data_IF_982816989032
#
_entry.id   IF_982816989032
#
_cell.length_a   1.000
_cell.length_b   1.000
_cell.length_c   1.000
_cell.angle_alpha   90.00
_cell.angle_beta   90.00
_cell.angle_gamma   90.00
#
_symmetry.space_group_name_H-M   'P 1'
#
loop_
_entity.id
_entity.type
_entity.pdbx_description
1 polymer ?
#
# COMPACT_ATOMS: atom_id res chain seq x y z
N UNK A 1 -19.69 -32.15 9.75
CA UNK A 1 -20.32 -31.01 10.90
C UNK A 1 -20.50 -29.74 9.39
N UNK A 2 -21.77 -29.51 9.66
CA UNK A 2 -22.55 -27.73 8.99
C UNK A 2 -21.53 -26.92 8.77
N UNK A 3 -21.56 -26.16 8.37
CA UNK A 3 -21.32 -24.69 8.09
C UNK A 3 -21.52 -24.63 6.70
N UNK A 4 -22.33 -23.09 6.76
CA UNK A 4 -23.26 -23.34 5.29
C UNK A 4 -22.48 -22.55 4.51
N UNK A 5 -22.69 -22.91 2.88
CA UNK A 5 -22.50 -21.41 1.92
C UNK A 5 -23.79 -20.59 1.60
N UNK A 6 -23.17 -19.05 2.18
CA UNK A 6 -23.56 -18.22 1.60
C UNK A 6 -22.79 -16.85 2.08
N UNK A 7 -21.80 -16.52 1.40
CA UNK A 7 -21.07 -15.16 1.32
C UNK A 7 -21.39 -14.42 -0.15
N UNK A 8 -22.68 -13.55 -0.18
CA UNK A 8 -23.29 -13.10 -1.46
C UNK A 8 -21.86 -11.71 -1.79
N UNK A 9 -21.36 -12.13 -2.81
CA UNK A 9 -20.31 -11.02 -3.27
C UNK A 9 -21.61 -10.05 -3.36
N UNK A 10 -20.88 -8.44 -3.35
CA UNK A 10 -21.44 -7.34 -3.67
C UNK A 10 -20.61 -6.88 -4.82
N UNK A 11 -21.68 -7.15 -6.17
CA UNK A 11 -21.11 -6.99 -7.24
C UNK A 11 -20.26 -4.97 -7.00
N UNK A 12 -19.25 -4.73 -7.23
CA UNK A 12 -18.90 -3.05 -7.57
C UNK A 12 -18.44 -2.94 -9.02
N UNK A 13 -19.56 -2.89 -9.75
CA UNK A 13 -19.36 -2.52 -11.35
C UNK A 13 -17.93 -0.81 -11.00
N UNK A 14 -17.16 -1.13 -11.28
CA UNK A 14 -16.49 -0.08 -11.94
C UNK A 14 -16.79 0.49 -12.57
N UNK A 15 -17.12 1.80 -12.57
CA UNK A 15 -17.27 3.28 -13.34
C UNK A 15 -16.18 4.07 -13.44
N UNK A 16 -15.91 4.33 -14.90
CA UNK A 16 -15.01 5.03 -15.75
C UNK A 16 -14.46 6.34 -15.31
N UNK A 17 -13.73 7.10 -14.62
CA UNK A 17 -13.60 8.28 -14.35
C UNK A 17 -13.35 9.17 -15.37
N UNK A 18 -14.91 10.14 -15.88
CA UNK A 18 -14.29 11.28 -16.41
C UNK A 18 -13.73 12.27 -15.54
N UNK A 19 -12.50 13.36 -16.12
CA UNK A 19 -12.41 14.46 -16.06
C UNK A 19 -12.87 15.31 -15.83
N UNK A 20 -12.95 16.35 -15.08
CA UNK A 20 -13.39 17.88 -14.82
C UNK A 20 -13.11 18.40 -14.08
N UNK A 21 -13.55 20.14 -14.01
CA UNK A 21 -12.51 21.18 -13.92
C UNK A 21 -12.63 21.21 -12.51
N UNK A 22 -11.90 22.31 -11.91
CA UNK A 22 -11.69 22.92 -10.57
C UNK A 22 -12.91 23.36 -9.48
N UNK A 23 -13.06 22.20 -8.62
CA UNK A 23 -14.24 23.03 -7.64
C UNK A 23 -14.03 22.46 -6.42
N UNK A 24 -14.26 22.99 -5.34
CA UNK A 24 -13.75 22.41 -3.61
C UNK A 24 -14.34 21.28 -3.90
N UNK A 25 -13.40 20.26 -4.29
CA UNK A 25 -13.52 19.03 -3.61
C UNK A 25 -14.22 18.28 -2.29
N UNK A 26 -15.15 17.69 -2.45
CA UNK A 26 -15.65 16.99 -0.90
C UNK A 26 -14.27 15.89 -0.93
N UNK A 27 -13.79 16.25 0.62
CA UNK A 27 -12.72 15.15 1.11
C UNK A 27 -12.78 13.69 0.73
N UNK A 28 -11.75 13.00 0.47
CA UNK A 28 -11.95 11.79 0.19
C UNK A 28 -12.59 11.03 1.55
N UNK A 29 -13.77 10.07 1.34
CA UNK A 29 -14.13 9.46 2.66
C UNK A 29 -13.47 8.19 2.55
N UNK A 30 -12.93 7.68 3.41
CA UNK A 30 -12.70 6.19 4.16
C UNK A 30 -13.62 5.30 4.68
N UNK A 31 -12.91 4.29 4.07
CA UNK A 31 -14.32 3.07 4.46
C UNK A 31 -14.16 3.12 5.92
N UNK A 32 -14.99 2.24 7.23
CA UNK A 32 -14.23 2.22 8.12
C UNK A 32 -13.54 1.21 8.39
N UNK A 33 -13.48 0.14 7.20
CA UNK A 33 -12.64 -1.00 7.87
C UNK A 33 -11.19 -0.35 7.08
N UNK A 34 -10.64 0.64 6.13
CA UNK A 34 -9.97 1.14 5.58
C UNK A 34 -9.04 2.25 6.90
N UNK A 35 -9.99 2.50 7.91
CA UNK A 35 -9.47 3.30 9.03
C UNK A 35 -9.25 2.35 10.09
N UNK A 36 -9.56 1.06 10.18
CA UNK A 36 -9.00 0.19 10.99
C UNK A 36 -8.03 -0.12 10.68
N UNK A 37 -7.85 -1.11 9.41
CA UNK A 37 -6.64 -1.34 8.87
C UNK A 37 -5.45 -0.73 8.95
N UNK A 38 -5.67 0.67 8.58
CA UNK A 38 -4.36 2.30 8.63
C UNK A 38 -3.70 1.89 9.98
N UNK A 39 -5.18 2.05 10.85
CA UNK A 39 -4.97 1.72 12.69
C UNK A 39 -3.65 0.58 12.77
N UNK A 40 -3.93 -0.62 12.65
CA UNK A 40 -3.36 -1.48 12.93
C UNK A 40 -2.05 -2.03 11.85
N UNK A 41 -2.10 -1.06 10.82
CA UNK A 41 -0.63 -0.42 10.02
C UNK A 41 0.20 0.22 10.90
N UNK A 42 0.73 -0.06 12.22
CA UNK A 42 1.51 0.33 13.45
C UNK A 42 2.91 0.45 12.54
N UNK A 43 3.43 -0.39 11.81
CA UNK A 43 5.06 0.22 11.34
C UNK A 43 4.93 1.35 10.33
N UNK A 44 3.69 1.46 9.80
CA UNK A 44 3.58 2.73 8.55
C UNK A 44 2.97 3.78 9.58
N UNK A 45 2.43 3.92 10.82
CA UNK A 45 2.12 5.14 11.52
C UNK A 45 2.30 6.99 10.86
N UNK A 46 3.40 6.94 11.00
CA UNK A 46 4.04 7.86 10.56
C UNK A 46 3.69 8.25 8.98
N UNK A 47 4.12 7.24 8.22
CA UNK A 47 3.98 7.63 6.74
C UNK A 47 2.28 7.88 6.82
N UNK A 48 1.23 7.10 7.26
CA UNK A 48 -0.25 7.05 7.26
C UNK A 48 -0.40 8.38 7.65
N UNK A 49 -0.05 9.37 8.81
CA UNK A 49 -0.57 10.27 9.43
C UNK A 49 -0.01 11.49 8.14
N UNK A 50 1.19 10.82 7.58
CA UNK A 50 1.34 12.19 6.44
C UNK A 50 0.56 12.21 5.19
N UNK A 51 0.16 11.20 5.03
CA UNK A 51 -0.96 10.22 3.86
C UNK A 51 -1.97 11.45 3.79
N UNK A 52 -2.66 10.86 5.37
CA UNK A 52 -4.20 11.41 6.05
C UNK A 52 -4.39 12.78 5.31
N UNK A 53 -3.38 13.37 5.77
CA UNK A 53 -3.81 14.87 5.58
C UNK A 53 -4.06 15.53 3.87
N UNK A 54 -3.71 14.50 3.00
CA UNK A 54 -4.49 14.83 1.61
C UNK A 54 -5.64 14.64 1.60
N UNK A 55 -6.47 14.17 2.39
CA UNK A 55 -7.87 13.74 2.51
C UNK A 55 -8.50 14.83 1.94
N UNK A 56 -8.45 16.04 2.37
CA UNK A 56 -9.21 17.08 1.90
C UNK A 56 -9.30 17.56 0.19
N UNK A 57 -8.27 16.62 -0.16
CA UNK A 57 -8.64 16.99 -2.04
C UNK A 57 -8.90 16.09 -2.48
N UNK A 58 -9.88 15.61 -2.12
CA UNK A 58 -10.47 14.85 -2.87
C UNK A 58 -9.89 13.51 -3.66
N UNK A 59 -10.52 13.66 -4.77
CA UNK A 59 -9.79 12.50 -6.12
C UNK A 59 -8.90 11.90 -5.55
N UNK A 60 -7.14 13.77 -5.32
CA UNK A 60 -6.50 13.64 -5.69
C UNK A 60 -6.04 12.90 -4.32
N UNK A 61 -6.26 12.49 -3.07
CA UNK A 61 -5.61 11.76 -2.51
C UNK A 61 -5.27 10.33 -2.67
N UNK A 62 -5.93 9.65 -3.75
CA UNK A 62 -5.53 8.22 -4.21
C UNK A 62 -4.02 8.52 -5.20
N UNK A 63 -3.53 9.87 -5.59
CA UNK A 63 -2.25 10.08 -6.38
C UNK A 63 -1.42 9.88 -5.05
N UNK A 64 -1.59 11.21 -4.46
CA UNK A 64 -0.54 11.25 -2.88
C UNK A 64 -0.25 10.15 -2.44
N UNK A 65 -1.10 9.03 -1.93
CA UNK A 65 -1.24 7.96 -1.57
C UNK A 65 -0.22 6.69 -2.17
N UNK A 66 -0.95 6.58 -4.02
CA UNK A 66 0.20 5.95 -4.94
C UNK A 66 1.55 6.73 -4.46
N UNK A 67 1.92 8.09 -4.82
CA UNK A 67 3.33 8.42 -4.96
C UNK A 67 4.08 8.08 -3.32
N UNK A 68 3.54 7.87 -2.29
CA UNK A 68 3.86 8.07 -0.83
C UNK A 68 3.92 5.94 -0.71
N UNK A 69 3.54 4.97 -1.39
CA UNK A 69 3.83 3.92 -1.32
C UNK A 69 4.90 3.16 -2.54
N UNK A 70 5.27 4.22 -3.06
CA UNK A 70 5.86 4.24 -4.67
C UNK A 70 7.16 2.99 -4.14
N UNK A 71 7.31 1.66 -4.67
CA UNK A 71 8.77 1.20 -4.32
C UNK A 71 9.98 1.52 -5.24
N UNK A 72 11.22 2.17 -4.49
CA UNK A 72 12.09 2.99 -4.64
C UNK A 72 12.90 1.82 -5.57
N UNK A 73 12.70 0.72 -5.99
CA UNK A 73 13.84 -0.02 -6.61
C UNK A 73 12.76 -0.33 -8.43
N UNK A 74 10.95 -0.31 -8.23
CA UNK A 74 10.86 -0.96 -9.58
C UNK A 74 9.52 0.74 -10.08
N UNK A 75 9.88 1.11 -9.35
CA UNK A 75 9.31 2.51 -9.25
C UNK A 75 7.72 2.27 -9.81
N UNK A 76 6.52 0.86 -9.01
CA UNK A 76 5.59 1.55 -8.99
C UNK A 76 5.42 1.18 -7.53
N UNK A 77 4.03 1.07 -7.93
CA UNK A 77 3.04 0.94 -6.15
C UNK A 77 3.67 -0.64 -5.90
N UNK A 78 4.06 -0.23 -4.25
CA UNK A 78 4.78 -1.77 -3.89
C UNK A 78 3.68 -2.93 -4.08
N UNK A 79 4.39 -3.97 -4.38
CA UNK A 79 3.34 -5.75 -4.33
C UNK A 79 4.06 -6.58 -3.41
N UNK A 80 3.49 -6.95 -2.30
CA UNK A 80 3.89 -7.62 -1.30
C UNK A 80 4.64 -7.13 -0.34
N UNK A 81 4.83 -5.80 0.14
CA UNK A 81 5.55 -5.14 0.83
C UNK A 81 6.25 -5.86 1.92
N UNK A 82 7.40 -5.83 2.23
CA UNK A 82 7.82 -5.68 3.46
C UNK A 82 8.46 -4.54 3.70
N UNK A 83 7.90 -3.99 4.94
CA UNK A 83 7.85 -2.58 5.74
C UNK A 83 9.36 -3.09 6.66
N UNK A 84 10.54 -2.20 6.28
CA UNK A 84 11.67 -2.56 6.86
C UNK A 84 11.79 -1.77 8.55
N UNK A 85 12.48 -2.64 9.24
CA UNK A 85 12.81 -1.89 10.52
C UNK A 85 13.27 -0.30 10.44
N UNK A 86 13.80 -0.09 9.33
CA UNK A 86 14.13 1.41 9.09
C UNK A 86 13.13 2.26 8.38
N UNK A 87 11.77 1.47 8.85
CA UNK A 87 10.51 2.11 8.43
C UNK A 87 9.87 2.46 7.07
N UNK A 88 10.48 1.49 6.11
CA UNK A 88 10.53 1.93 4.56
C UNK A 88 9.65 0.40 3.77
N UNK A 89 8.90 0.91 2.52
CA UNK A 89 8.18 -0.14 2.05
C UNK A 89 8.65 -0.54 0.62
N UNK A 90 8.72 -1.85 0.36
CA UNK A 90 9.48 -1.99 -0.71
C UNK A 90 9.11 -3.58 -0.66
N UNK A 91 9.16 -3.84 -2.38
CA UNK A 91 8.29 -4.98 -2.93
C UNK A 91 9.28 -6.01 -2.73
N UNK A 92 8.47 -7.13 -1.75
CA UNK A 92 9.75 -8.44 -1.36
C UNK A 92 10.71 -9.06 -2.38
N UNK A 93 9.89 -9.11 -3.95
CA UNK A 93 10.61 -9.63 -5.05
C UNK A 93 11.49 -8.54 -5.29
N UNK A 94 11.77 -7.01 -4.86
CA UNK A 94 12.81 -6.43 -5.24
C UNK A 94 13.75 -6.57 -4.11
N UNK A 95 13.27 -6.63 -3.20
CA UNK A 95 14.65 -6.98 -1.85
C UNK A 95 15.06 -8.62 -2.03
N UNK A 96 14.61 -8.78 -2.22
CA UNK A 96 15.05 -10.63 -2.51
C UNK A 96 16.15 -10.14 -4.00
N UNK A 97 15.80 -9.27 -4.75
CA UNK A 97 16.65 -9.64 -5.77
C UNK A 97 18.05 -8.58 -5.28
N UNK A 98 17.71 -7.50 -4.53
CA UNK A 98 19.25 -6.77 -3.72
C UNK A 98 20.14 -7.96 -2.94
N UNK A 99 19.15 -8.56 -2.49
CA UNK A 99 20.09 -9.64 -1.09
C UNK A 99 20.62 -10.90 -2.03
N UNK A 100 20.36 -11.44 -3.22
CA UNK A 100 20.80 -12.16 -4.35
C UNK A 100 22.01 -11.48 -5.02
N UNK A 101 22.11 -9.89 -5.00
CA UNK A 101 23.25 -9.42 -5.43
C UNK A 101 24.40 -8.96 -4.21
N UNK A 102 24.00 -9.62 -2.70
CA UNK A 102 24.83 -9.34 -1.98
C UNK A 102 24.81 -7.83 -1.24
N UNK A 103 23.83 -7.13 -1.98
CA UNK A 103 23.42 -5.96 -1.04
C UNK A 103 22.50 -6.52 -0.39
N UNK A 104 23.04 -6.27 1.36
CA UNK A 104 22.09 -6.05 2.54
C UNK A 104 21.80 -5.17 3.20
N UNK A 105 21.77 -3.62 2.52
CA UNK A 105 21.25 -2.39 2.77
C UNK A 105 19.45 -2.16 2.47
N UNK A 106 19.03 -1.56 2.90
CA UNK A 106 17.47 -0.80 2.61
C UNK A 106 17.64 -0.21 1.42
N UNK A 107 17.20 -0.42 0.47
CA UNK A 107 17.15 0.23 -1.51
C UNK A 107 16.58 1.56 -0.84
N UNK A 108 16.09 2.55 -0.09
CA UNK A 108 15.51 3.40 -0.05
C UNK A 108 16.27 4.39 1.16
N UNK A 109 16.86 3.90 1.94
CA UNK A 109 18.12 4.75 2.83
C UNK A 109 19.23 4.31 3.22
N UNK A 110 19.71 3.11 2.77
CA UNK A 110 20.92 2.07 2.45
C UNK A 110 21.38 2.10 4.55
N UNK A 111 20.12 1.80 5.41
CA UNK A 111 20.46 1.03 6.70
C UNK A 111 20.82 -0.09 6.27
N UNK A 112 21.76 -0.47 7.27
CA UNK A 112 21.90 -2.03 6.96
C UNK A 112 21.07 -3.05 7.74
N UNK A 113 20.26 -3.75 6.79
CA UNK A 113 19.40 -4.83 7.53
C UNK A 113 20.11 -5.98 7.67
N UNK A 114 21.25 -6.40 7.35
CA UNK A 114 22.09 -7.62 7.68
C UNK A 114 21.78 -8.55 6.82
N UNK A 115 22.93 -9.88 6.55
CA UNK A 115 22.46 -10.80 5.68
C UNK A 115 21.37 -11.72 6.09
N UNK A 116 20.94 -11.86 7.75
CA UNK A 116 20.22 -12.50 7.86
C UNK A 116 18.64 -12.13 8.04
N UNK A 117 18.23 -11.26 7.49
CA UNK A 117 17.10 -10.34 7.47
C UNK A 117 15.87 -11.47 7.05
N UNK A 118 15.29 -11.18 8.49
CA UNK A 118 13.92 -12.15 7.80
C UNK A 118 12.68 -11.23 6.68
N UNK A 119 12.51 -11.40 5.93
CA UNK A 119 11.82 -11.08 4.96
C UNK A 119 10.32 -11.17 4.85
N UNK A 120 9.55 -10.01 6.35
CA UNK A 120 7.58 -11.07 6.23
C UNK A 120 6.97 -9.56 5.64
N UNK A 121 6.20 -10.17 4.74
CA UNK A 121 5.62 -9.40 3.99
C UNK A 121 4.20 -8.51 5.36
N UNK A 122 3.91 -7.25 4.87
CA UNK A 122 2.96 -6.66 5.26
C UNK A 122 1.77 -6.83 4.97
N UNK A 123 0.96 -7.51 5.11
CA UNK A 123 -0.59 -8.06 4.73
C UNK A 123 -1.71 -7.15 5.11
N UNK A 124 -1.28 -6.15 5.63
CA UNK A 124 -2.33 -5.15 6.31
C UNK A 124 -2.22 -3.97 5.54
N UNK A 125 -0.86 -3.24 4.83
CA UNK A 125 -0.67 -2.33 3.64
C UNK A 125 -0.94 -3.33 2.66
N UNK A 126 -0.67 -4.53 2.12
CA UNK A 126 -0.95 -5.42 1.18
C UNK A 126 -2.76 -4.87 0.64
N UNK A 127 -3.42 -5.45 2.11
CA UNK A 127 -4.82 -5.43 1.73
C UNK A 127 -5.36 -4.16 1.36
N UNK A 128 -4.99 -2.97 2.16
CA UNK A 128 -4.87 -1.45 2.30
C UNK A 128 -4.91 -1.06 1.02
N UNK A 129 -3.82 -1.33 -0.08
CA UNK A 129 -3.64 -1.22 -0.97
C UNK A 129 -4.39 -2.08 -2.58
N UNK A 130 -4.76 -3.20 -2.12
CA UNK A 130 -5.64 -3.99 -3.15
C UNK A 130 -7.36 -3.13 -2.92
N UNK A 131 -7.50 -2.44 -1.78
CA UNK A 131 -8.91 -1.87 -1.55
C UNK A 131 -8.63 -0.02 -2.09
N UNK A 132 -7.21 0.39 -1.88
CA UNK A 132 -7.63 1.69 -2.97
C UNK A 132 -7.35 1.80 -4.15
N UNK A 133 -6.92 0.33 -4.59
CA UNK A 133 -6.04 0.15 -6.00
C UNK A 133 -6.73 -1.22 -6.49
N UNK A 134 -7.86 -1.18 -6.43
CA UNK A 134 -8.39 -2.47 -7.07
C UNK A 134 -7.66 -3.08 -8.63
N UNK A 135 -6.64 -4.61 -8.48
CA UNK A 135 -6.32 -5.07 -10.26
C UNK A 135 -4.88 -4.59 -10.03
N UNK A 136 -4.15 -3.64 -9.13
CA UNK A 136 -2.84 -3.36 -9.46
C UNK A 136 -1.73 -4.69 -8.68
N UNK A 137 -2.17 -5.47 -8.68
CA UNK A 137 -1.58 -6.63 -8.28
C UNK A 137 -1.12 -7.74 -9.19
N UNK A 138 -2.80 -7.45 -10.75
CA UNK A 138 -2.13 -8.71 -11.43
C UNK A 138 -1.33 -8.40 -12.10
N UNK A 139 -0.56 -9.74 -12.11
CA UNK A 139 0.55 -9.82 -13.19
C UNK A 139 1.94 -9.50 -12.64
N UNK A 140 1.87 -9.13 -10.80
CA UNK A 140 2.53 -9.16 -10.24
C UNK A 140 3.61 -9.60 -9.39
#
# INVERSE_FOLDING_TARGET
MFFPDNIKQPTNTAKTMKLSDGGKGEAFQLTQQQQWLIQEDSPNQKLWDEVLKFLKEGPNFLKKLEESFMCICCQELVYQPVTTECLHNVCKSCLQRSFRAEVFTCPACRHDLGKGYTMVPNKILQTLLDQFFPGYSKGR
#
